data_IF_227080955456
#
_entry.id   IF_227080955456
#
_cell.length_a   1.000
_cell.length_b   1.000
_cell.length_c   1.000
_cell.angle_alpha   90.00
_cell.angle_beta   90.00
_cell.angle_gamma   90.00
#
_symmetry.space_group_name_H-M   'P 1'
#
loop_
_entity.id
_entity.type
_entity.pdbx_description
1 polymer ?
#
# COMPACT_ATOMS: atom_id res chain seq x y z
N UNK A 1 21.64 17.94 64.36
CA UNK A 1 20.56 18.51 63.14
C UNK A 1 21.42 18.88 61.62
N UNK A 2 22.37 19.88 61.96
CA UNK A 2 23.37 19.98 61.38
C UNK A 2 24.03 18.90 59.73
N UNK A 3 24.62 18.10 60.67
CA UNK A 3 25.03 16.69 60.14
C UNK A 3 24.32 16.06 58.74
N UNK A 4 23.02 15.96 59.43
CA UNK A 4 22.06 15.17 58.50
C UNK A 4 21.41 16.26 57.06
N UNK A 5 21.31 17.51 57.16
CA UNK A 5 21.19 18.30 56.13
C UNK A 5 22.27 18.57 55.37
N UNK A 6 23.28 18.66 56.08
CA UNK A 6 24.38 18.27 54.84
C UNK A 6 24.63 17.14 53.66
N UNK A 7 24.19 15.93 54.73
CA UNK A 7 24.35 14.89 53.64
C UNK A 7 23.05 14.48 52.61
N UNK A 8 21.88 15.15 52.95
CA UNK A 8 20.91 15.27 51.96
C UNK A 8 21.37 16.14 50.99
N UNK A 9 21.98 17.65 51.50
CA UNK A 9 22.04 18.16 50.39
C UNK A 9 23.10 17.75 48.68
N UNK A 10 24.21 16.52 49.68
CA UNK A 10 25.30 16.26 48.88
C UNK A 10 24.72 14.92 48.04
N UNK A 11 23.78 14.51 48.82
CA UNK A 11 22.85 13.41 48.16
C UNK A 11 22.14 13.73 46.64
N UNK A 12 21.42 15.18 46.97
CA UNK A 12 20.80 16.37 45.94
C UNK A 12 21.35 16.64 44.95
N UNK A 13 22.67 16.78 45.27
CA UNK A 13 23.46 17.59 44.18
C UNK A 13 23.90 16.39 43.49
N UNK A 14 24.30 15.10 43.76
CA UNK A 14 24.41 13.94 43.28
C UNK A 14 23.31 13.46 42.61
N UNK A 15 22.27 13.74 42.80
CA UNK A 15 21.04 13.11 41.63
C UNK A 15 20.84 14.42 40.75
N UNK A 16 21.17 15.32 41.24
CA UNK A 16 21.19 16.72 40.11
C UNK A 16 22.02 16.41 38.65
N UNK A 17 23.14 15.85 39.25
CA UNK A 17 24.54 15.56 38.28
C UNK A 17 24.08 14.83 37.66
N UNK A 18 23.69 13.55 38.30
CA UNK A 18 23.18 12.58 37.79
C UNK A 18 22.19 12.13 36.74
N UNK A 19 21.46 13.20 37.21
CA UNK A 19 20.24 13.46 35.82
C UNK A 19 20.60 14.36 34.61
N UNK A 20 21.15 15.24 34.89
CA UNK A 20 22.03 16.18 33.97
C UNK A 20 23.11 15.13 33.13
N UNK A 21 23.76 14.08 33.23
CA UNK A 21 24.33 13.58 32.43
C UNK A 21 23.54 12.54 32.18
N UNK A 22 22.57 12.06 32.47
CA UNK A 22 21.78 11.54 31.69
C UNK A 22 21.25 11.63 30.57
N UNK A 23 20.28 12.64 31.22
CA UNK A 23 20.12 13.65 29.82
C UNK A 23 20.86 13.55 28.43
N UNK A 24 22.11 14.22 29.26
CA UNK A 24 23.27 14.61 27.65
C UNK A 24 23.20 12.73 27.09
N UNK A 25 23.52 12.08 27.97
CA UNK A 25 23.81 10.74 26.96
C UNK A 25 22.52 10.22 26.11
N UNK A 26 21.12 10.25 26.76
CA UNK A 26 20.14 10.06 26.26
C UNK A 26 20.12 10.88 24.95
N UNK A 27 20.12 12.20 24.67
CA UNK A 27 20.34 13.22 23.81
C UNK A 27 21.21 12.68 22.92
N UNK A 28 22.50 12.27 23.08
CA UNK A 28 23.63 11.70 21.90
C UNK A 28 22.97 10.42 21.35
N UNK A 29 22.56 9.72 21.88
CA UNK A 29 22.22 8.07 21.40
C UNK A 29 20.87 8.05 21.02
N UNK A 30 20.32 9.44 20.86
CA UNK A 30 18.77 9.50 20.21
C UNK A 30 18.96 10.08 18.90
N UNK A 31 19.93 11.14 18.52
CA UNK A 31 20.72 11.83 17.69
C UNK A 31 20.85 10.47 16.60
N UNK A 32 21.85 9.64 16.97
CA UNK A 32 22.25 8.49 16.07
C UNK A 32 20.90 7.88 16.28
N UNK A 33 20.21 7.41 16.43
CA UNK A 33 18.78 6.81 15.98
C UNK A 33 18.16 7.21 14.87
N UNK A 34 18.09 8.70 15.15
CA UNK A 34 17.17 9.26 14.52
C UNK A 34 18.00 9.57 13.02
N UNK A 35 19.32 9.75 12.81
CA UNK A 35 20.23 9.56 11.78
C UNK A 35 20.48 8.29 10.81
N UNK A 36 20.00 7.05 11.38
CA UNK A 36 20.19 5.75 10.83
C UNK A 36 18.38 5.93 10.19
N UNK A 37 17.61 6.21 11.33
CA UNK A 37 15.98 6.40 10.94
C UNK A 37 15.53 7.78 9.57
N UNK A 38 16.58 8.43 9.66
CA UNK A 38 16.24 9.08 8.53
C UNK A 38 17.21 8.48 6.83
N UNK A 39 18.48 7.92 7.58
CA UNK A 39 18.68 7.20 5.99
C UNK A 39 17.36 6.17 5.65
N UNK A 40 16.77 5.36 6.49
CA UNK A 40 15.64 3.97 6.10
C UNK A 40 14.49 5.16 5.58
N UNK A 41 13.86 6.10 6.15
CA UNK A 41 12.93 7.09 5.48
C UNK A 41 13.80 7.08 4.11
N UNK A 42 14.56 8.15 3.71
CA UNK A 42 14.98 8.12 2.53
C UNK A 42 14.60 7.07 1.45
N UNK A 43 15.55 5.87 1.84
CA UNK A 43 15.67 4.79 0.85
C UNK A 43 13.88 4.28 0.97
N UNK A 44 12.92 3.90 2.00
CA UNK A 44 11.46 4.02 1.40
C UNK A 44 11.16 4.78 0.83
N UNK A 45 11.32 6.12 0.64
CA UNK A 45 10.97 7.31 -0.79
C UNK A 45 11.29 7.26 -1.92
N UNK A 46 12.66 6.31 -1.93
CA UNK A 46 13.01 6.34 -3.25
C UNK A 46 12.28 4.66 -3.82
N UNK A 47 12.23 3.73 -3.24
CA UNK A 47 11.52 2.66 -3.31
C UNK A 47 10.20 2.68 -3.40
N UNK A 48 9.55 3.36 -3.05
CA UNK A 48 7.54 4.00 -3.36
C UNK A 48 7.98 4.91 -4.87
N UNK A 49 9.21 5.71 -5.24
CA UNK A 49 9.28 5.94 -6.41
C UNK A 49 9.34 4.94 -7.28
N UNK A 50 10.60 3.89 -7.14
CA UNK A 50 10.82 3.31 -8.29
C UNK A 50 9.58 2.25 -8.27
N UNK A 51 8.82 2.04 -7.17
CA UNK A 51 7.56 1.07 -7.22
C UNK A 51 6.57 1.83 -7.90
N UNK A 52 6.10 3.27 -8.18
CA UNK A 52 5.54 4.25 -8.75
C UNK A 52 6.12 4.02 -10.92
N UNK A 53 7.31 4.45 -10.67
CA UNK A 53 7.40 4.34 -11.93
C UNK A 53 7.07 2.75 -12.31
N UNK A 54 7.71 1.61 -11.60
CA UNK A 54 7.20 0.36 -12.07
C UNK A 54 5.48 -0.36 -12.34
N UNK A 55 4.71 0.30 -11.52
CA UNK A 55 3.53 0.50 -11.60
C UNK A 55 2.60 1.13 -12.85
N UNK A 56 3.03 2.23 -13.12
CA UNK A 56 2.99 2.17 -14.98
C UNK A 56 3.25 1.56 -15.70
N UNK A 57 3.98 0.91 -15.89
CA UNK A 57 4.89 0.16 -17.08
C UNK A 57 4.94 -1.69 -16.92
N UNK A 58 4.62 -1.83 -16.05
CA UNK A 58 5.16 -3.42 -15.32
C UNK A 58 3.59 -4.23 -15.97
N UNK A 59 2.67 -3.77 -16.16
CA UNK A 59 1.00 -4.56 -16.12
C UNK A 59 0.63 -3.68 -17.69
N UNK A 60 0.46 -2.89 -17.45
CA UNK A 60 0.14 -2.48 -19.22
C UNK A 60 1.12 -2.54 -20.67
N UNK A 61 2.10 -2.24 -20.66
CA UNK A 61 3.13 -2.27 -21.55
C UNK A 61 4.22 -3.90 -21.54
N UNK A 62 3.88 -4.83 -20.75
CA UNK A 62 3.86 -6.25 -21.00
C UNK A 62 2.97 -7.04 -21.61
N UNK A 63 1.72 -6.64 -21.24
CA UNK A 63 0.06 -7.40 -21.86
C UNK A 63 0.43 -6.83 -23.02
N UNK A 64 0.29 -5.56 -23.68
CA UNK A 64 0.51 -5.12 -24.68
C UNK A 64 1.43 -5.78 -25.82
N UNK A 65 2.90 -5.73 -25.17
CA UNK A 65 3.90 -6.41 -26.42
C UNK A 65 3.40 -7.62 -26.44
N UNK A 66 2.73 -8.60 -25.49
CA UNK A 66 2.68 -9.84 -25.83
C UNK A 66 0.65 -10.26 -26.82
N UNK A 67 -0.05 -9.46 -26.13
CA UNK A 67 -0.79 -9.65 -26.95
C UNK A 67 -0.74 -8.36 -28.44
N UNK A 68 0.27 -7.99 -29.28
CA UNK A 68 0.33 -7.41 -30.40
C UNK A 68 1.52 -8.38 -30.55
N UNK A 69 2.33 -9.13 -30.18
CA UNK A 69 3.37 -10.15 -30.36
C UNK A 69 3.09 -11.52 -30.72
N UNK A 70 2.38 -11.41 -30.03
CA UNK A 70 2.42 -13.33 -30.50
C UNK A 70 0.70 -13.76 -30.50
N UNK A 71 -0.25 -12.51 -30.26
CA UNK A 71 -1.60 -12.40 -30.81
C UNK A 71 -1.83 -12.09 -32.03
N UNK A 72 -1.02 -11.07 -32.35
CA UNK A 72 -1.43 -10.33 -33.16
C UNK A 72 -2.70 -9.79 -33.23
N UNK A 73 -2.53 -8.96 -31.71
CA UNK A 73 -4.33 -7.88 -31.63
C UNK A 73 -3.75 -6.66 -32.13
N UNK A 74 -4.11 -6.34 -32.71
CA UNK A 74 -4.73 -4.71 -33.41
C UNK A 74 -5.88 -4.42 -32.92
N UNK A 75 -5.60 -3.03 -32.14
CA UNK A 75 -6.54 -2.38 -31.09
C UNK A 75 -7.56 -1.92 -32.47
N UNK A 76 -8.78 -2.29 -32.56
CA UNK A 76 -9.70 -2.16 -33.29
C UNK A 76 -10.08 -0.77 -33.36
N UNK A 77 -9.98 -0.11 -34.98
CA UNK A 77 -10.94 0.65 -35.09
C UNK A 77 -12.27 1.39 -35.09
N UNK A 78 -12.44 2.57 -34.28
CA UNK A 78 -14.00 2.95 -34.19
C UNK A 78 -14.82 2.50 -34.79
N UNK A 79 -14.73 2.52 -36.17
CA UNK A 79 -15.90 1.97 -36.96
C UNK A 79 -15.75 0.58 -37.37
N UNK A 80 -15.29 -0.39 -36.14
CA UNK A 80 -15.22 -1.62 -36.29
C UNK A 80 -16.06 -2.36 -35.00
N UNK A 81 -16.36 -1.50 -34.12
CA UNK A 81 -17.78 -1.44 -32.88
C UNK A 81 -18.42 -1.61 -32.79
N UNK A 82 -19.30 -3.07 -32.86
CA UNK A 82 -20.88 -3.00 -33.12
C UNK A 82 -21.42 -3.55 -31.60
N UNK A 83 -22.40 -2.65 -31.16
CA UNK A 83 -22.42 -2.67 -29.62
C UNK A 83 -23.91 -3.90 -29.92
N UNK A 84 -23.99 -4.74 -29.44
CA UNK A 84 -24.72 -5.62 -29.69
C UNK A 84 -25.41 -5.25 -28.42
N UNK A 85 -26.81 -4.70 -28.56
CA UNK A 85 -28.31 -4.69 -27.61
C UNK A 85 -28.53 -5.89 -27.12
N UNK A 86 -28.64 -6.41 -25.64
CA UNK A 86 -29.13 -8.41 -25.54
C UNK A 86 -30.42 -8.50 -25.32
N UNK A 87 -30.96 -8.90 -26.56
CA UNK A 87 -32.13 -8.55 -26.88
C UNK A 87 -32.65 -9.85 -26.28
N UNK A 88 -33.09 -9.64 -25.03
CA UNK A 88 -34.57 -10.01 -23.72
C UNK A 88 -34.70 -11.99 -24.20
N UNK A 89 -33.87 -12.26 -23.74
CA UNK A 89 -34.13 -14.28 -23.15
C UNK A 89 -35.15 -14.67 -22.58
N UNK A 90 -36.21 -13.40 -22.53
CA UNK A 90 -37.57 -13.79 -21.49
C UNK A 90 -38.95 -14.32 -23.01
N UNK A 91 -38.16 -15.16 -24.01
CA UNK A 91 -39.20 -15.79 -24.44
C UNK A 91 -39.35 -17.31 -24.58
N UNK A 92 -38.27 -17.65 -24.00
CA UNK A 92 -38.72 -19.58 -23.52
C UNK A 92 -39.73 -20.13 -22.83
N UNK A 93 -40.54 -19.01 -21.98
CA UNK A 93 -41.51 -19.47 -21.27
C UNK A 93 -43.12 -20.26 -22.08
N UNK A 94 -42.83 -20.26 -23.70
CA UNK A 94 -43.80 -20.97 -24.41
C UNK A 94 -43.65 -22.57 -24.70
N UNK A 95 -42.65 -22.99 -24.02
CA UNK A 95 -42.51 -24.50 -24.06
C UNK A 95 -43.38 -24.92 -22.78
N UNK A 96 -43.71 -24.36 -21.97
CA UNK A 96 -44.42 -25.00 -21.35
C UNK A 96 -45.80 -25.54 -21.43
N UNK A 97 -46.82 -25.02 -22.62
CA UNK A 97 -47.37 -24.97 -22.89
C UNK A 97 -47.93 -26.45 -23.36
N UNK A 98 -46.98 -27.47 -23.77
CA UNK A 98 -46.90 -28.83 -24.40
C UNK A 98 -47.59 -29.80 -23.16
N UNK A 99 -48.39 -29.27 -22.25
CA UNK A 99 -48.74 -29.98 -21.28
C UNK A 99 -50.26 -30.81 -21.41
N UNK A 100 -50.95 -30.34 -22.18
CA UNK A 100 -52.48 -31.19 -21.82
C UNK A 100 -52.48 -31.96 -22.72
N UNK A 101 -52.98 -32.71 -22.57
CA UNK A 101 -52.99 -34.11 -23.43
C UNK A 101 -54.60 -34.63 -23.85
N UNK A 102 -54.32 -35.46 -24.60
CA UNK A 102 -55.73 -35.99 -25.79
C UNK A 102 -56.69 -36.55 -25.10
N UNK A 103 -58.10 -35.45 -24.96
CA UNK A 103 -59.38 -36.20 -25.03
C UNK A 103 -59.95 -35.88 -25.85
N UNK A 104 -60.68 -37.40 -26.74
CA UNK A 104 -62.10 -37.07 -27.29
C UNK A 104 -61.90 -36.88 -29.00
#
# INVERSE_FOLDING_TARGET
MIRANILLILILIACALSVVTSQHKARKLFVELEKEQELARQLAVEWGQLQLEQSTWATHARIEKIATGQLNMRVPDASRVQILPLANSANSSNLADLAEGPKL
#
